data_IF_978355716672
#
_entry.id   IF_978355716672
#
_cell.length_a   1.000
_cell.length_b   1.000
_cell.length_c   1.000
_cell.angle_alpha   90.00
_cell.angle_beta   90.00
_cell.angle_gamma   90.00
#
_symmetry.space_group_name_H-M   'P 1'
#
loop_
_entity.id
_entity.type
_entity.pdbx_description
1 polymer ?
#
# COMPACT_ATOMS: atom_id res chain seq x y z
N UNK A 1 42.74 -15.97 -12.54
CA UNK A 1 44.00 -16.78 -12.84
C UNK A 1 44.06 -18.25 -12.07
N UNK A 2 44.11 -19.44 -12.68
CA UNK A 2 43.85 -20.55 -12.26
C UNK A 2 42.61 -21.02 -11.59
N UNK A 3 41.69 -21.13 -12.60
CA UNK A 3 40.45 -21.50 -12.19
C UNK A 3 39.90 -22.88 -12.42
N UNK A 4 38.69 -23.37 -11.88
CA UNK A 4 38.55 -24.48 -12.54
C UNK A 4 37.45 -23.95 -12.94
N UNK A 5 36.51 -25.22 -14.22
CA UNK A 5 35.79 -25.14 -14.97
C UNK A 5 35.55 -27.07 -15.20
N UNK A 6 34.35 -26.85 -15.76
CA UNK A 6 34.45 -28.26 -16.04
C UNK A 6 35.01 -28.60 -17.31
N UNK A 7 35.41 -30.33 -17.75
CA UNK A 7 36.58 -30.60 -18.71
C UNK A 7 35.38 -31.22 -19.92
N UNK A 8 34.46 -30.63 -20.12
CA UNK A 8 33.69 -31.30 -20.50
C UNK A 8 33.45 -32.82 -21.22
N UNK A 9 33.60 -33.44 -20.29
CA UNK A 9 34.13 -35.00 -20.19
C UNK A 9 33.18 -35.37 -18.26
N UNK A 10 32.27 -36.42 -18.63
CA UNK A 10 31.40 -36.45 -17.56
C UNK A 10 32.71 -37.48 -16.17
N UNK A 11 32.41 -37.05 -14.96
CA UNK A 11 33.00 -36.99 -13.81
C UNK A 11 34.50 -36.18 -13.68
N UNK A 12 34.94 -35.55 -14.66
CA UNK A 12 36.12 -34.38 -14.43
C UNK A 12 36.20 -32.99 -14.82
N UNK A 13 37.40 -32.51 -13.87
CA UNK A 13 37.25 -30.87 -14.10
C UNK A 13 38.48 -30.77 -14.52
N UNK A 14 38.69 -29.21 -15.02
CA UNK A 14 40.74 -29.03 -15.43
C UNK A 14 41.01 -28.18 -14.05
N UNK A 15 41.46 -27.90 -13.65
CA UNK A 15 42.36 -27.23 -12.44
C UNK A 15 43.79 -26.29 -12.82
N UNK A 16 43.89 -25.12 -11.99
CA UNK A 16 44.31 -24.06 -12.83
C UNK A 16 44.51 -23.68 -14.25
N UNK A 17 42.69 -23.45 -14.53
CA UNK A 17 43.22 -23.16 -15.85
C UNK A 17 43.33 -21.58 -16.12
N UNK A 18 43.90 -21.09 -17.16
CA UNK A 18 43.91 -19.87 -17.68
C UNK A 18 43.47 -19.41 -19.05
N UNK A 19 42.36 -17.89 -18.63
CA UNK A 19 42.31 -17.22 -19.89
C UNK A 19 43.38 -16.92 -20.69
N UNK A 20 43.35 -16.79 -22.00
CA UNK A 20 45.05 -16.88 -23.04
C UNK A 20 46.29 -17.60 -22.93
N UNK A 21 46.03 -18.76 -21.81
CA UNK A 21 47.07 -19.87 -22.34
C UNK A 21 45.88 -21.48 -22.56
N UNK A 22 44.88 -21.06 -22.04
CA UNK A 22 44.45 -22.76 -22.28
C UNK A 22 42.94 -22.46 -22.89
N UNK A 23 42.64 -21.22 -23.04
CA UNK A 23 41.28 -20.23 -23.50
C UNK A 23 40.99 -19.27 -23.93
N UNK A 24 40.33 -18.90 -25.37
CA UNK A 24 40.57 -17.20 -25.43
C UNK A 24 39.20 -16.34 -24.74
N UNK A 25 39.62 -15.27 -24.08
CA UNK A 25 38.91 -14.50 -23.60
C UNK A 25 38.10 -13.72 -24.82
N UNK A 26 36.74 -13.87 -25.30
CA UNK A 26 36.07 -13.03 -25.68
C UNK A 26 35.67 -11.96 -24.94
N UNK A 27 34.35 -11.34 -26.02
CA UNK A 27 33.12 -10.47 -25.34
C UNK A 27 32.98 -10.87 -23.48
N UNK A 28 33.66 -9.73 -22.84
CA UNK A 28 33.16 -9.36 -21.54
C UNK A 28 32.35 -8.30 -21.59
N UNK A 29 30.76 -9.18 -21.09
CA UNK A 29 29.74 -8.57 -20.29
C UNK A 29 29.46 -8.79 -19.12
N UNK A 30 28.13 -7.92 -19.03
CA UNK A 30 27.82 -7.93 -17.56
C UNK A 30 26.65 -8.86 -17.52
N UNK A 31 27.14 -9.92 -16.74
CA UNK A 31 25.90 -10.90 -16.93
C UNK A 31 25.87 -11.71 -15.18
N UNK A 32 26.26 -11.10 -14.55
CA UNK A 32 26.06 -11.65 -12.78
C UNK A 32 24.60 -10.61 -12.56
N UNK A 33 24.30 -11.23 -11.57
CA UNK A 33 22.88 -10.33 -10.47
C UNK A 33 24.28 -9.42 -9.66
N UNK A 34 23.99 -8.89 -9.12
CA UNK A 34 25.05 -8.21 -8.12
C UNK A 34 24.65 -8.46 -6.71
N UNK A 35 25.49 -7.97 -6.09
CA UNK A 35 25.27 -8.82 -4.68
C UNK A 35 25.48 -7.76 -3.49
N UNK A 36 24.53 -7.44 -2.42
CA UNK A 36 24.05 -6.60 -1.22
C UNK A 36 26.23 -6.68 -0.89
N UNK A 37 26.76 -5.10 -0.85
CA UNK A 37 27.92 -4.81 -0.75
C UNK A 37 28.66 -4.45 -2.25
N UNK A 38 28.44 -5.23 -3.27
CA UNK A 38 28.88 -4.78 -4.59
C UNK A 38 29.36 -3.20 -4.56
N UNK A 39 30.36 -2.78 -5.54
CA UNK A 39 30.55 -0.96 -5.37
C UNK A 39 29.18 -0.66 -6.20
N UNK A 40 29.20 0.77 -6.67
CA UNK A 40 27.51 1.00 -6.95
C UNK A 40 28.30 1.62 -8.06
N UNK A 41 27.41 1.36 -9.42
CA UNK A 41 28.10 1.70 -10.85
C UNK A 41 28.17 2.70 -10.80
N UNK A 42 28.14 3.78 -9.92
CA UNK A 42 28.24 5.61 -9.96
C UNK A 42 29.28 5.91 -9.46
N UNK A 43 30.07 4.42 -9.09
CA UNK A 43 31.27 5.13 -8.25
C UNK A 43 31.45 5.50 -6.77
N UNK A 44 30.29 5.56 -6.15
CA UNK A 44 29.72 6.13 -5.20
C UNK A 44 28.97 5.38 -3.89
N UNK A 45 29.91 4.52 -3.10
CA UNK A 45 29.73 3.79 -1.82
C UNK A 45 29.12 2.45 -2.34
N UNK A 46 28.09 1.64 -1.80
CA UNK A 46 28.22 0.28 -1.72
C UNK A 46 26.34 -0.30 -2.48
N UNK A 47 25.93 -0.87 -2.48
CA UNK A 47 24.67 -1.48 -3.05
C UNK A 47 24.07 -2.17 -2.01
N UNK A 48 23.19 -1.78 -1.23
CA UNK A 48 21.91 -2.36 -0.55
C UNK A 48 20.80 -2.92 -1.21
N UNK A 49 20.03 -4.31 -1.17
CA UNK A 49 19.35 -4.76 -1.54
C UNK A 49 18.13 -4.56 -0.40
N UNK A 50 16.86 -4.86 -1.05
CA UNK A 50 15.85 -3.97 -0.49
C UNK A 50 14.43 -4.78 -1.22
N UNK A 51 13.54 -5.30 -0.27
CA UNK A 51 12.50 -6.19 -0.79
C UNK A 51 11.31 -4.95 -1.15
N UNK A 52 11.05 -5.22 -2.73
CA UNK A 52 9.43 -3.59 -3.12
C UNK A 52 8.72 -5.03 -3.75
N UNK A 53 7.22 -4.34 -3.84
CA UNK A 53 6.42 -4.92 -4.47
C UNK A 53 5.81 -3.77 -5.48
N UNK A 54 6.41 -4.24 -6.97
CA UNK A 54 6.15 -2.93 -8.24
C UNK A 54 4.64 -3.05 -8.39
N UNK A 55 4.43 -1.48 -7.80
CA UNK A 55 2.80 -1.36 -8.30
C UNK A 55 2.95 -0.17 -9.21
N UNK A 56 3.74 -0.36 -10.26
CA UNK A 56 3.42 0.53 -11.72
C UNK A 56 4.97 0.22 -12.42
N UNK A 57 4.87 0.79 -13.77
CA UNK A 57 6.12 1.09 -14.22
C UNK A 57 5.69 1.49 -15.83
N UNK A 58 7.24 1.95 -15.90
CA UNK A 58 7.16 3.17 -17.30
C UNK A 58 7.77 2.55 -18.22
N UNK A 59 7.60 2.54 -19.53
CA UNK A 59 8.24 2.06 -20.44
C UNK A 59 8.87 3.32 -21.59
N UNK A 60 9.78 3.13 -22.36
CA UNK A 60 9.90 4.36 -23.17
C UNK A 60 9.63 3.04 -24.32
N UNK A 61 9.05 2.61 -25.07
CA UNK A 61 8.71 1.83 -25.90
C UNK A 61 9.34 2.46 -27.60
N UNK A 62 9.69 2.93 -27.54
CA UNK A 62 10.33 3.86 -29.20
C UNK A 62 9.16 3.97 -30.18
N UNK A 63 9.84 3.19 -31.44
CA UNK A 63 8.44 3.43 -32.13
C UNK A 63 8.24 1.56 -32.89
N UNK A 64 8.66 0.74 -31.69
CA UNK A 64 8.52 -0.85 -32.15
C UNK A 64 7.30 -0.95 -32.45
N UNK A 65 5.96 -0.47 -31.96
CA UNK A 65 4.87 -0.40 -32.40
C UNK A 65 4.38 -0.09 -33.41
N UNK A 66 4.31 1.04 -33.53
CA UNK A 66 4.30 1.83 -34.63
C UNK A 66 4.46 1.53 -36.06
N UNK A 67 6.05 1.15 -35.94
CA UNK A 67 6.47 0.34 -36.61
C UNK A 67 5.86 -0.74 -37.70
N UNK A 68 5.46 -2.02 -36.50
CA UNK A 68 5.05 -2.95 -37.09
C UNK A 68 3.17 -2.74 -37.20
N UNK A 69 2.64 -1.94 -36.61
CA UNK A 69 1.27 -1.72 -36.96
C UNK A 69 1.21 -0.18 -38.20
N UNK A 70 2.31 0.20 -38.66
CA UNK A 70 1.89 1.16 -39.55
C UNK A 70 1.33 2.48 -39.67
N UNK A 71 1.96 2.74 -38.15
CA UNK A 71 1.23 3.79 -37.56
C UNK A 71 2.02 5.37 -37.97
N UNK A 72 1.91 6.38 -38.96
CA UNK A 72 2.53 7.43 -39.11
C UNK A 72 1.86 8.58 -38.89
N UNK A 73 2.52 10.01 -38.49
CA UNK A 73 2.22 10.91 -38.88
C UNK A 73 3.46 11.87 -39.76
N UNK A 74 2.82 13.01 -40.72
CA UNK A 74 3.54 14.23 -41.28
C UNK A 74 4.88 14.92 -40.21
N UNK A 75 5.58 14.91 -40.17
CA UNK A 75 6.35 15.97 -39.28
C UNK A 75 6.36 17.20 -40.22
N UNK A 76 7.06 18.39 -39.43
CA UNK A 76 7.60 19.66 -39.68
C UNK A 76 8.03 19.72 -41.09
N UNK A 77 8.42 18.60 -41.97
CA UNK A 77 8.86 19.25 -42.99
C UNK A 77 8.00 18.03 -43.96
N UNK A 78 7.17 17.97 -43.37
CA UNK A 78 6.47 17.00 -45.01
C UNK A 78 6.65 15.34 -44.48
N UNK A 79 7.43 14.80 -43.93
CA UNK A 79 7.78 13.41 -44.41
C UNK A 79 7.24 12.38 -43.23
N UNK A 80 6.50 11.72 -43.59
CA UNK A 80 6.07 10.56 -42.55
C UNK A 80 7.05 9.79 -41.95
N UNK A 81 6.57 9.66 -40.75
CA UNK A 81 7.40 9.62 -39.16
C UNK A 81 6.87 8.51 -38.51
N UNK A 82 7.11 6.95 -38.20
CA UNK A 82 6.62 6.65 -37.29
C UNK A 82 6.58 7.29 -35.64
N UNK A 83 5.48 7.49 -35.31
CA UNK A 83 5.25 7.80 -33.87
C UNK A 83 6.20 7.11 -32.52
N UNK A 84 6.45 7.91 -31.96
CA UNK A 84 7.54 7.81 -30.59
C UNK A 84 6.51 7.74 -29.46
N UNK A 85 6.80 6.18 -29.13
CA UNK A 85 5.29 5.86 -27.97
C UNK A 85 6.57 5.32 -26.31
N UNK A 86 5.53 5.43 -25.49
CA UNK A 86 5.41 5.50 -24.12
C UNK A 86 4.34 4.67 -23.68
N UNK A 87 4.75 3.78 -22.96
CA UNK A 87 3.43 3.81 -21.77
C UNK A 87 3.69 3.62 -20.55
N UNK A 88 2.98 3.72 -19.68
CA UNK A 88 2.24 3.74 -18.29
C UNK A 88 1.73 2.68 -17.48
N UNK A 89 2.14 2.14 -16.53
CA UNK A 89 0.86 1.47 -15.94
C UNK A 89 1.19 1.01 -14.36
N UNK A 90 -0.17 1.26 -13.69
CA UNK A 90 -0.41 1.02 -12.26
C UNK A 90 -0.84 -0.24 -12.08
N UNK A 91 -0.58 -0.66 -11.18
CA UNK A 91 -1.49 -2.31 -11.03
C UNK A 91 -2.48 -1.93 -9.84
N UNK A 92 -3.54 -1.21 -10.00
CA UNK A 92 -4.74 -0.65 -9.30
C UNK A 92 -5.11 -1.83 -8.31
N UNK A 93 -5.37 -2.91 -8.37
CA UNK A 93 -5.72 -3.80 -7.30
C UNK A 93 -4.27 -3.94 -6.81
N UNK A 94 -3.33 -3.97 -6.97
CA UNK A 94 -1.78 -4.54 -6.59
C UNK A 94 -1.60 -3.42 -5.26
N UNK A 95 -1.67 -2.11 -5.66
CA UNK A 95 -1.67 -1.04 -4.99
C UNK A 95 -2.70 -1.48 -3.47
N UNK A 96 -4.17 -1.84 -3.98
CA UNK A 96 -4.37 -2.01 -2.71
C UNK A 96 -3.96 -2.90 -1.45
N UNK A 97 -3.90 -3.85 -2.43
CA UNK A 97 -2.85 -5.23 -1.38
C UNK A 97 -1.11 -4.94 -0.67
N UNK A 98 -0.66 -4.13 -1.74
CA UNK A 98 0.62 -3.16 -1.28
C UNK A 98 0.74 -2.26 -0.08
N UNK A 99 -0.84 -1.28 -0.40
CA UNK A 99 -0.78 -0.70 1.37
C UNK A 99 -1.13 -0.82 2.31
N UNK A 100 -1.75 -2.70 1.97
CA UNK A 100 -2.35 -3.55 3.39
C UNK A 100 -0.56 -3.86 3.83
N UNK A 101 -0.16 -4.81 2.60
CA UNK A 101 1.19 -5.17 2.87
C UNK A 101 1.75 -3.98 4.02
N UNK A 102 2.46 -2.99 4.05
CA UNK A 102 3.21 -2.15 4.37
C UNK A 102 2.20 -1.22 5.99
N UNK A 103 1.04 -1.53 5.71
CA UNK A 103 0.40 -1.22 6.92
C UNK A 103 -0.69 -1.67 7.30
N UNK A 104 -0.29 -2.65 8.42
CA UNK A 104 -0.95 -4.11 9.10
C UNK A 104 -0.58 -3.60 11.08
N UNK A 105 -1.59 -4.83 11.52
CA UNK A 105 -0.42 -5.04 12.82
C UNK A 105 -1.47 -6.66 12.83
N UNK A 106 -1.15 -7.10 14.35
CA UNK A 106 -1.79 -8.57 14.59
C UNK A 106 -3.72 -8.24 14.73
N UNK A 107 -4.18 -7.13 14.53
CA UNK A 107 -5.46 -7.04 14.97
C UNK A 107 -6.05 -6.67 13.37
N UNK A 108 -5.32 -5.70 12.71
CA UNK A 108 -5.65 -6.18 10.83
C UNK A 108 -5.33 -5.05 10.03
N UNK A 109 -5.62 -4.51 9.30
CA UNK A 109 -5.58 -3.41 8.27
C UNK A 109 -5.33 -1.66 9.34
N UNK A 110 -4.34 -1.35 8.76
CA UNK A 110 -4.33 0.41 9.48
C UNK A 110 -4.58 1.59 7.42
N UNK A 111 -5.13 1.88 7.28
CA UNK A 111 -5.49 2.24 6.03
C UNK A 111 -4.39 3.55 5.64
N UNK A 112 -4.21 4.44 5.01
CA UNK A 112 -3.44 5.39 4.74
C UNK A 112 -4.58 6.56 4.57
N UNK A 113 -5.27 7.44 4.89
CA UNK A 113 -6.22 7.76 4.91
C UNK A 113 -7.25 8.22 3.90
N UNK A 114 -6.89 8.35 2.55
CA UNK A 114 -7.12 8.22 1.25
C UNK A 114 -7.63 7.17 0.74
N UNK A 115 -7.23 6.10 1.70
CA UNK A 115 -7.64 4.82 0.95
C UNK A 115 -8.79 3.84 1.95
N UNK A 116 -9.32 4.49 2.70
CA UNK A 116 -9.67 4.41 3.74
C UNK A 116 -11.21 4.08 3.49
N UNK A 117 -11.60 2.92 3.60
CA UNK A 117 -13.64 2.88 3.21
C UNK A 117 -14.17 3.55 3.69
N UNK A 118 -13.83 3.90 5.06
CA UNK A 118 -14.96 5.10 4.97
C UNK A 118 -13.48 5.94 6.47
N UNK A 119 -14.33 6.94 6.98
CA UNK A 119 -13.35 7.96 7.99
C UNK A 119 -13.71 7.34 9.17
N UNK A 120 -14.84 7.20 9.58
CA UNK A 120 -15.01 6.99 11.12
C UNK A 120 -15.79 6.08 11.00
N UNK A 121 -16.01 5.44 12.07
CA UNK A 121 -17.30 4.10 12.38
C UNK A 121 -17.75 4.17 13.81
N UNK A 122 -18.89 4.29 14.01
CA UNK A 122 -19.93 4.45 15.22
C UNK A 122 -19.82 2.93 15.89
N UNK A 123 -19.97 2.63 17.13
CA UNK A 123 -20.06 1.76 17.36
C UNK A 123 -21.25 1.82 18.53
N UNK A 124 -22.24 1.64 18.98
CA UNK A 124 -23.42 1.76 19.71
C UNK A 124 -23.24 0.48 20.37
N UNK A 125 -23.26 0.48 21.57
CA UNK A 125 -23.09 -0.52 22.68
C UNK A 125 -25.09 -0.59 22.82
N UNK A 126 -25.52 -2.08 22.88
CA UNK A 126 -26.82 -2.39 23.13
C UNK A 126 -27.86 -0.99 22.47
N UNK A 127 -27.48 -0.52 21.14
CA UNK A 127 -28.66 0.12 20.71
C UNK A 127 -30.06 -0.31 20.82
N UNK A 128 -30.28 -1.65 20.56
CA UNK A 128 -31.97 -2.17 20.75
C UNK A 128 -32.70 -2.46 22.26
N UNK A 129 -31.50 -2.23 23.09
CA UNK A 129 -32.45 -1.58 24.52
C UNK A 129 -32.34 -0.38 24.54
N UNK A 130 -31.57 0.92 24.25
CA UNK A 130 -31.32 2.18 24.78
C UNK A 130 -31.55 3.08 23.84
N UNK A 131 -32.99 3.63 24.34
CA UNK A 131 -33.34 5.06 23.57
C UNK A 131 -32.45 6.11 23.42
N UNK A 132 -32.01 6.31 24.25
CA UNK A 132 -30.81 7.35 24.96
C UNK A 132 -29.78 7.50 23.80
N UNK A 133 -29.08 5.90 23.59
CA UNK A 133 -27.85 5.36 23.08
C UNK A 133 -28.23 5.62 21.18
N UNK A 134 -29.72 5.15 20.92
CA UNK A 134 -30.07 5.61 19.50
C UNK A 134 -29.93 6.94 19.09
N UNK A 135 -30.59 7.43 20.18
CA UNK A 135 -31.13 8.95 19.57
C UNK A 135 -29.56 9.65 19.85
N UNK A 136 -28.82 9.55 20.17
CA UNK A 136 -27.32 9.89 20.60
C UNK A 136 -26.55 9.75 18.80
N UNK A 137 -26.30 8.07 18.75
CA UNK A 137 -25.89 7.85 17.43
C UNK A 137 -26.76 8.29 16.39
N UNK A 138 -27.76 8.16 16.17
CA UNK A 138 -28.81 8.62 15.13
C UNK A 138 -28.76 10.63 14.57
N UNK A 139 -28.25 10.95 15.65
CA UNK A 139 -28.10 12.90 15.61
C UNK A 139 -26.40 12.59 14.96
N UNK A 140 -25.20 12.07 15.54
CA UNK A 140 -23.87 11.71 15.36
C UNK A 140 -23.57 11.36 13.81
N UNK A 141 -24.74 10.48 13.53
CA UNK A 141 -24.39 9.78 12.60
C UNK A 141 -25.21 11.19 11.35
N UNK A 142 -26.24 11.50 11.66
CA UNK A 142 -26.34 12.34 10.98
C UNK A 142 -25.61 14.32 10.86
N UNK A 143 -24.90 14.07 11.62
CA UNK A 143 -24.21 15.43 11.67
C UNK A 143 -22.76 15.17 11.05
N UNK A 144 -22.06 13.97 11.39
CA UNK A 144 -20.97 13.87 10.44
C UNK A 144 -21.71 13.51 9.16
N UNK A 145 -22.24 12.79 8.20
CA UNK A 145 -23.23 12.55 6.90
C UNK A 145 -22.68 14.45 6.55
N UNK A 146 -24.14 15.51 7.01
CA UNK A 146 -24.02 16.85 6.97
C UNK A 146 -22.69 17.52 6.27
N UNK A 147 -21.54 16.95 7.41
CA UNK A 147 -20.24 17.28 6.81
C UNK A 147 -19.33 16.65 5.36
N UNK A 148 -19.85 15.68 5.08
CA UNK A 148 -19.66 14.83 4.18
C UNK A 148 -18.69 14.32 4.63
N UNK A 149 -18.35 13.38 5.50
CA UNK A 149 -17.95 12.30 6.41
C UNK A 149 -18.71 11.12 5.87
N UNK A 150 -17.82 9.64 5.26
CA UNK A 150 -18.31 9.15 5.05
C UNK A 150 -17.96 7.69 6.41
N UNK A 151 -18.66 7.74 7.03
CA UNK A 151 -19.52 6.97 8.63
C UNK A 151 -19.79 5.23 7.96
N UNK A 152 -19.40 4.52 8.63
CA UNK A 152 -19.64 3.24 8.46
C UNK A 152 -20.12 2.74 10.16
N UNK A 153 -21.97 2.98 10.61
CA UNK A 153 -22.39 3.02 11.61
C UNK A 153 -22.71 1.24 11.67
N UNK A 154 -22.29 0.89 12.59
CA UNK A 154 -22.37 -0.45 12.95
C UNK A 154 -23.33 -0.89 13.64
N UNK A 155 -25.01 -1.15 13.13
CA UNK A 155 -26.01 -0.80 13.44
C UNK A 155 -26.51 -2.70 14.34
N UNK A 156 -25.63 -3.48 13.89
CA UNK A 156 -25.46 -4.91 14.46
C UNK A 156 -25.79 -5.47 15.88
N UNK A 157 -27.43 -6.69 15.66
CA UNK A 157 -27.39 -7.19 16.98
C UNK A 157 -26.36 -7.81 17.57
N UNK A 158 -24.63 -7.40 18.08
CA UNK A 158 -23.67 -8.45 18.29
C UNK A 158 -23.08 -7.90 19.42
N UNK A 159 -21.91 -8.93 19.62
CA UNK A 159 -22.12 -8.18 20.92
C UNK A 159 -20.41 -7.28 21.13
N UNK A 160 -20.21 -6.31 21.98
CA UNK A 160 -19.00 -5.27 22.06
C UNK A 160 -17.77 -5.68 21.43
N UNK A 161 -17.37 -6.86 21.88
CA UNK A 161 -16.44 -7.30 21.64
C UNK A 161 -15.66 -8.04 20.17
N UNK A 162 -17.18 -8.36 19.92
CA UNK A 162 -16.86 -8.73 18.23
C UNK A 162 -17.21 -7.29 17.36
N UNK A 163 -18.13 -6.41 17.80
CA UNK A 163 -18.01 -5.27 16.76
C UNK A 163 -16.66 -4.56 16.93
N UNK A 164 -15.62 -3.97 18.15
CA UNK A 164 -14.71 -3.64 17.98
C UNK A 164 -13.87 -4.69 17.55
N UNK A 165 -13.51 -5.85 17.34
CA UNK A 165 -12.58 -6.61 17.00
C UNK A 165 -12.78 -6.82 14.88
N UNK A 166 -13.94 -6.77 15.03
CA UNK A 166 -14.46 -6.23 13.13
C UNK A 166 -14.17 -4.94 12.59
N UNK A 167 -14.16 -3.81 13.73
CA UNK A 167 -13.75 -2.48 13.18
C UNK A 167 -12.09 -2.51 12.77
N UNK A 168 -11.47 -2.98 14.22
CA UNK A 168 -9.84 -2.80 13.67
C UNK A 168 -9.36 -4.16 13.08
N UNK A 169 -10.32 -4.87 12.27
CA UNK A 169 -10.20 -5.63 11.93
C UNK A 169 -10.29 -5.47 9.54
N UNK A 170 -10.94 -4.75 9.94
CA UNK A 170 -11.55 -3.41 8.46
C UNK A 170 -10.53 -2.48 9.01
N UNK A 171 -10.24 -1.86 9.69
CA UNK A 171 -9.06 -0.86 9.82
C UNK A 171 -9.51 0.54 9.35
N UNK A 172 -10.73 0.80 9.83
CA UNK A 172 -11.31 2.22 9.86
C UNK A 172 -10.29 3.19 10.59
N UNK A 173 -9.48 4.27 10.10
CA UNK A 173 -9.30 5.24 10.94
C UNK A 173 -9.53 5.63 12.39
N UNK A 174 -10.70 5.99 12.14
CA UNK A 174 -11.29 6.41 13.83
C UNK A 174 -12.99 6.02 14.23
N UNK A 175 -13.06 5.23 15.12
CA UNK A 175 -13.54 4.61 16.02
C UNK A 175 -14.42 5.39 17.00
N UNK A 176 -15.63 5.70 16.70
CA UNK A 176 -16.57 6.29 18.01
C UNK A 176 -17.31 5.39 19.01
N UNK A 177 -17.26 5.24 19.97
CA UNK A 177 -18.01 3.85 20.87
C UNK A 177 -19.04 4.51 21.46
N UNK A 178 -20.51 4.57 21.67
CA UNK A 178 -21.77 5.30 21.85
C UNK A 178 -21.72 4.15 22.71
N UNK A 179 -22.14 4.59 24.42
CA UNK A 179 -22.85 3.52 25.34
C UNK A 179 -23.74 4.47 26.75
N UNK A 180 -24.79 3.94 27.41
CA UNK A 180 -25.16 4.49 28.10
C UNK A 180 -24.29 5.23 29.38
N UNK A 181 -23.18 4.17 29.71
CA UNK A 181 -21.86 5.11 30.87
C UNK A 181 -21.94 6.39 30.43
N UNK A 182 -21.31 6.36 28.87
CA UNK A 182 -20.80 7.28 28.07
C UNK A 182 -21.81 8.25 28.58
N UNK A 183 -22.99 8.57 28.15
CA UNK A 183 -23.68 9.37 27.91
C UNK A 183 -24.11 10.24 29.54
N UNK A 184 -24.35 9.17 31.13
CA UNK A 184 -24.42 9.77 31.66
C UNK A 184 -23.32 10.48 32.57
N UNK A 185 -22.23 10.54 31.29
CA UNK A 185 -20.93 11.12 32.23
C UNK A 185 -20.26 12.46 30.80
N UNK A 186 -21.46 12.37 30.08
CA UNK A 186 -21.32 13.38 28.94
C UNK A 186 -20.45 13.07 27.34
N UNK A 187 -20.11 12.01 27.44
CA UNK A 187 -18.41 11.45 26.75
C UNK A 187 -19.09 10.32 25.43
N UNK A 188 -18.27 10.12 24.84
CA UNK A 188 -18.15 9.28 24.16
C UNK A 188 -16.69 8.53 24.27
N UNK A 189 -16.54 7.47 23.78
CA UNK A 189 -15.22 6.62 23.83
C UNK A 189 -14.61 7.15 21.94
N UNK A 190 -13.57 7.80 21.89
CA UNK A 190 -13.01 7.77 20.75
C UNK A 190 -11.44 7.07 20.54
N UNK A 191 -11.21 6.42 19.84
CA UNK A 191 -9.71 5.42 19.40
C UNK A 191 -9.52 5.53 17.66
N UNK A 192 -8.67 5.93 17.49
CA UNK A 192 -7.77 5.72 16.52
C UNK A 192 -7.35 4.50 16.05
N UNK A 193 -7.42 3.88 14.87
CA UNK A 193 -6.93 2.82 14.29
C UNK A 193 -5.42 2.62 14.75
N UNK A 194 -4.83 3.59 14.74
CA UNK A 194 -3.24 3.21 14.96
C UNK A 194 -3.03 3.56 16.93
N UNK A 195 -3.97 3.76 17.22
CA UNK A 195 -3.54 4.05 18.83
C UNK A 195 -4.30 2.46 19.79
N UNK A 196 -3.16 2.85 20.76
CA UNK A 196 -3.26 1.56 21.56
C UNK A 196 -4.63 1.64 22.71
N UNK A 197 -4.34 3.22 23.35
CA UNK A 197 -5.53 3.56 23.91
C UNK A 197 -6.74 4.04 23.56
N UNK A 198 -7.64 4.48 23.98
CA UNK A 198 -9.16 4.78 23.33
C UNK A 198 -9.12 6.14 24.97
N UNK A 199 -10.04 7.14 24.18
CA UNK A 199 -9.91 8.51 24.84
C UNK A 199 -11.39 8.88 24.91
N UNK A 200 -11.49 9.84 26.30
CA UNK A 200 -13.48 9.69 26.76
C UNK A 200 -13.11 11.41 26.21
N UNK A 201 -13.69 11.74 25.13
CA UNK A 201 -14.42 12.87 24.48
C UNK A 201 -15.42 12.99 25.15
N UNK A 202 -15.96 15.04 25.17
CA UNK A 202 -16.69 15.15 25.48
C UNK A 202 -17.62 15.46 24.35
N UNK A 203 -19.44 14.65 24.23
CA UNK A 203 -20.43 14.87 23.26
C UNK A 203 -20.22 16.11 22.61
N UNK A 204 -20.03 17.16 23.63
CA UNK A 204 -20.40 18.54 22.95
C UNK A 204 -19.11 19.23 21.62
N UNK A 205 -18.44 18.65 21.99
CA UNK A 205 -17.13 18.31 20.82
C UNK A 205 -16.57 17.80 20.26
N UNK A 206 -17.29 16.49 20.28
CA UNK A 206 -17.02 15.16 19.30
C UNK A 206 -16.59 15.59 17.88
N UNK A 207 -17.62 16.59 17.34
CA UNK A 207 -17.95 16.97 16.01
C UNK A 207 -16.50 17.60 15.57
N UNK A 208 -16.40 18.90 16.70
CA UNK A 208 -14.83 19.71 16.48
C UNK A 208 -13.81 19.18 16.31
N UNK A 209 -13.58 17.88 17.20
CA UNK A 209 -12.45 17.69 17.18
C UNK A 209 -12.23 16.50 16.24
N UNK A 210 -13.25 15.80 15.51
CA UNK A 210 -13.40 14.95 14.01
C UNK A 210 -12.93 15.71 13.12
N UNK A 211 -13.44 17.43 13.07
CA UNK A 211 -13.09 17.92 11.80
C UNK A 211 -11.69 18.99 11.84
N UNK A 212 -11.23 18.24 13.22
CA UNK A 212 -9.71 19.12 12.86
C UNK A 212 -8.53 17.85 12.59
N UNK A 213 -9.16 16.65 12.46
CA UNK A 213 -8.29 15.48 12.34
C UNK A 213 -8.40 14.40 10.95
N UNK A 214 -9.69 15.04 10.54
CA UNK A 214 -10.01 14.34 9.07
C UNK A 214 -9.43 15.01 7.66
#
# INVERSE_FOLDING_TARGET
KNFICGANEEGYHLKNVNWERDVSLNEVVDLRHVVEGDRSPDGQGYLKVMRGIEVGHIFQLGDKYSQAMGATVLDDSGKARHLSMGCYGIGISRVVAAAIEQHHDDKGIIWPASMAPFQVTIVPVQMHKSYRVKDVVDSLYSELNDMGVDVLLDDRRERPGVMFSMADLIGIPHRLVVSERGIDQGTVEYKARCQDDAEQWPMDTVIDKLRTIL
#
